data_IF_804279977602
#
_entry.id   IF_804279977602
#
_cell.length_a   1.000
_cell.length_b   1.000
_cell.length_c   1.000
_cell.angle_alpha   90.00
_cell.angle_beta   90.00
_cell.angle_gamma   90.00
#
_symmetry.space_group_name_H-M   'P 1'
#
loop_
_entity.id
_entity.type
_entity.pdbx_description
1 polymer ?
#
# COMPACT_ATOMS: atom_id res chain seq x y z
N UNK A 1 -17.89 -9.74 -12.22
CA UNK A 1 -16.97 -8.51 -12.33
C UNK A 1 -15.75 -9.33 -11.64
N UNK A 2 -15.20 -10.03 -12.20
CA UNK A 2 -13.41 -10.65 -11.95
C UNK A 2 -12.78 -10.37 -11.09
N UNK A 3 -12.96 -10.21 -9.79
CA UNK A 3 -11.89 -9.16 -8.90
C UNK A 3 -10.36 -9.95 -8.77
N UNK A 4 -9.94 -9.46 -9.58
CA UNK A 4 -8.51 -10.04 -9.22
C UNK A 4 -7.72 -8.70 -8.42
N UNK A 5 -7.90 -8.93 -7.34
CA UNK A 5 -7.25 -7.87 -6.14
C UNK A 5 -5.72 -8.02 -5.84
N UNK A 6 -4.88 -9.79 -6.21
CA UNK A 6 -3.99 -9.89 -6.50
C UNK A 6 -2.61 -8.97 -7.56
N UNK A 7 -4.03 -8.61 -8.71
CA UNK A 7 -3.14 -7.89 -9.57
C UNK A 7 -3.06 -6.35 -9.72
N UNK A 8 -4.43 -6.15 -8.88
CA UNK A 8 -4.24 -4.60 -8.64
C UNK A 8 -3.19 -4.24 -7.36
N UNK A 9 -3.24 -5.17 -6.41
CA UNK A 9 -2.35 -4.88 -5.46
C UNK A 9 -0.90 -4.84 -6.05
N UNK A 10 -0.59 -5.90 -6.53
CA UNK A 10 0.69 -6.02 -7.64
C UNK A 10 0.81 -4.63 -8.11
N UNK A 11 -0.18 -4.23 -9.43
CA UNK A 11 0.18 -2.78 -9.77
C UNK A 11 0.42 -1.59 -8.72
N UNK A 12 -0.27 -1.53 -8.32
CA UNK A 12 -0.30 -0.49 -6.95
C UNK A 12 1.13 -0.70 -6.23
N UNK A 13 1.80 -1.41 -6.05
CA UNK A 13 3.18 -1.73 -5.49
C UNK A 13 3.87 -0.81 -6.48
N UNK A 14 4.15 -1.12 -7.90
CA UNK A 14 4.69 -0.56 -9.03
C UNK A 14 4.71 0.91 -8.75
N UNK A 15 3.04 1.68 -8.54
CA UNK A 15 3.07 2.88 -8.50
C UNK A 15 4.10 3.88 -8.20
N UNK A 16 5.21 4.53 -8.41
CA UNK A 16 5.92 5.42 -7.41
C UNK A 16 5.29 6.51 -6.60
N UNK A 17 3.73 6.91 -6.76
CA UNK A 17 3.26 7.54 -5.44
C UNK A 17 2.81 6.82 -4.41
N UNK A 18 2.26 5.27 -4.80
CA UNK A 18 2.06 4.76 -3.71
C UNK A 18 3.16 4.33 -3.04
N UNK A 19 4.68 4.17 -3.40
CA UNK A 19 6.17 4.37 -2.44
C UNK A 19 6.09 5.85 -1.65
N UNK A 20 5.82 6.98 -2.53
CA UNK A 20 5.70 8.46 -1.35
C UNK A 20 4.99 8.54 -0.77
N UNK A 21 3.13 7.90 -0.43
CA UNK A 21 2.52 7.28 0.48
C UNK A 21 3.20 6.83 1.44
N UNK A 22 3.69 5.74 1.06
CA UNK A 22 4.12 4.34 2.36
C UNK A 22 5.22 5.46 3.03
N UNK A 23 6.24 6.14 2.11
CA UNK A 23 7.41 6.67 2.71
C UNK A 23 6.72 8.01 3.75
N UNK A 24 5.89 8.54 3.48
CA UNK A 24 5.36 9.66 3.84
C UNK A 24 4.45 9.00 5.21
N UNK A 25 3.56 7.53 5.49
CA UNK A 25 2.99 7.42 6.31
C UNK A 25 4.36 6.76 7.35
N UNK A 26 5.50 5.97 7.04
CA UNK A 26 6.52 5.58 7.69
C UNK A 26 7.52 7.02 8.51
N UNK A 27 7.44 7.70 7.72
CA UNK A 27 7.94 9.35 8.68
C UNK A 27 6.83 9.17 9.68
N UNK A 28 5.73 9.49 9.55
CA UNK A 28 4.69 9.98 10.62
C UNK A 28 4.47 8.84 11.63
N UNK A 29 4.79 7.44 11.28
CA UNK A 29 5.09 6.20 12.11
C UNK A 29 6.23 6.24 12.98
N UNK A 30 7.19 7.46 12.71
CA UNK A 30 8.38 7.36 13.29
C UNK A 30 8.70 8.19 13.94
N UNK A 31 8.05 8.77 15.11
CA UNK A 31 7.81 9.65 16.36
C UNK A 31 9.37 9.60 16.77
N UNK A 32 9.46 10.59 16.66
CA UNK A 32 11.30 10.99 16.75
C UNK A 32 12.30 10.33 16.20
N UNK A 33 12.89 11.08 15.18
CA UNK A 33 14.28 10.76 14.58
C UNK A 33 14.80 9.50 14.11
N UNK A 34 14.15 8.44 13.49
CA UNK A 34 13.85 7.84 12.39
C UNK A 34 14.27 8.82 11.19
N UNK A 35 15.39 8.90 10.70
CA UNK A 35 16.03 8.93 9.11
C UNK A 35 14.99 8.00 8.60
N UNK A 36 14.10 7.87 8.14
CA UNK A 36 14.13 7.35 7.14
C UNK A 36 13.94 7.47 5.54
N UNK A 37 15.66 7.23 5.12
CA UNK A 37 15.46 7.81 3.76
C UNK A 37 14.25 7.82 2.79
N UNK A 38 14.39 8.72 1.91
CA UNK A 38 13.25 8.86 1.04
C UNK A 38 13.67 8.07 -0.20
N UNK A 39 12.77 6.98 -0.90
CA UNK A 39 12.90 6.21 -1.44
C UNK A 39 13.39 4.52 -0.62
N UNK A 40 13.39 4.36 0.87
CA UNK A 40 13.66 2.73 1.18
C UNK A 40 12.80 1.92 0.39
N UNK A 41 11.37 2.72 0.30
CA UNK A 41 10.29 1.64 0.09
C UNK A 41 10.46 1.08 -1.10
N UNK A 42 10.90 -0.27 -1.75
CA UNK A 42 10.55 -0.82 -3.14
C UNK A 42 9.68 -1.09 -3.51
N UNK A 43 9.24 -2.27 -4.99
CA UNK A 43 8.40 -2.61 -5.11
C UNK A 43 8.34 -3.64 -4.35
N UNK A 44 9.32 -4.15 -3.80
CA UNK A 44 8.86 -5.71 -3.37
C UNK A 44 8.36 -5.45 -1.23
N UNK A 45 9.11 -3.81 -1.13
CA UNK A 45 8.97 -3.96 0.41
C UNK A 45 7.54 -3.29 0.13
N UNK A 46 6.43 -2.63 -0.68
CA UNK A 46 5.40 -2.11 -0.78
C UNK A 46 4.40 -3.35 -0.84
N UNK A 47 4.66 -4.44 -1.31
CA UNK A 47 4.76 -5.92 -1.67
C UNK A 47 4.03 -6.41 -0.24
N UNK A 48 5.47 -6.59 0.79
CA UNK A 48 5.42 -7.09 1.60
C UNK A 48 4.46 -6.20 2.67
N UNK A 49 4.48 -5.07 3.15
CA UNK A 49 3.80 -3.50 3.74
C UNK A 49 2.26 -4.24 3.07
N UNK A 50 1.87 -4.66 1.86
CA UNK A 50 0.54 -4.77 1.71
C UNK A 50 -0.18 -6.20 2.05
N UNK A 51 0.67 -7.39 1.65
CA UNK A 51 0.43 -8.51 2.12
C UNK A 51 0.41 -8.47 4.13
N UNK A 52 1.56 -7.96 4.27
CA UNK A 52 1.02 -7.76 6.20
C UNK A 52 0.00 -6.97 6.48
N UNK A 53 -0.42 -5.91 5.59
CA UNK A 53 -1.35 -4.95 6.26
C UNK A 53 -2.90 -5.94 5.84
N UNK A 54 -2.69 -6.85 5.18
CA UNK A 54 -3.97 -7.28 4.37
C UNK A 54 -4.25 -9.10 5.54
N UNK A 55 -2.92 -8.99 6.04
CA UNK A 55 -2.72 -10.71 6.85
C UNK A 55 -2.73 -12.16 6.01
N UNK A 56 -1.59 -11.22 4.73
CA UNK A 56 -2.28 -12.68 3.83
C UNK A 56 -0.45 -13.26 3.50
N UNK A 57 -0.35 -14.57 3.54
CA UNK A 57 0.59 -15.01 3.15
C UNK A 57 1.24 -14.78 1.24
N UNK A 58 0.16 -14.68 0.54
CA UNK A 58 0.15 -14.15 -0.77
C UNK A 58 -0.84 -13.59 -1.46
N UNK A 59 -0.13 -12.10 -2.33
CA UNK A 59 -1.17 -11.45 -2.81
C UNK A 59 -2.58 -12.74 -3.20
N UNK A 60 -2.42 -13.54 -4.03
CA UNK A 60 -3.30 -14.37 -4.59
C UNK A 60 -4.00 -14.97 -3.54
N UNK A 61 -3.60 -14.68 -2.23
CA UNK A 61 -4.60 -15.37 -1.33
C UNK A 61 -6.12 -14.36 -0.69
N UNK A 62 -5.61 -13.10 -1.54
CA UNK A 62 -6.32 -11.88 -1.08
C UNK A 62 -7.67 -11.85 -2.16
N UNK A 63 -7.26 -12.64 -3.31
CA UNK A 63 -9.03 -12.98 -3.81
C UNK A 63 -9.65 -14.00 -3.12
N UNK A 64 -9.46 -14.77 -2.34
CA UNK A 64 -9.92 -16.18 -1.74
C UNK A 64 -10.12 -15.17 -0.42
N UNK A 65 -10.20 -14.20 0.00
CA UNK A 65 -9.88 -13.93 1.63
C UNK A 65 -10.87 -12.79 1.44
N UNK A 66 -12.11 -12.47 1.85
CA UNK A 66 -13.03 -11.09 1.61
C UNK A 66 -12.56 -10.23 2.48
N UNK A 67 -11.97 -10.45 4.18
CA UNK A 67 -11.28 -10.09 4.80
C UNK A 67 -10.14 -9.08 4.19
N UNK A 68 -9.45 -10.15 3.74
CA UNK A 68 -7.98 -9.44 2.92
C UNK A 68 -8.35 -8.47 2.04
N UNK A 69 -9.87 -8.77 0.57
CA UNK A 69 -9.98 -7.56 0.19
C UNK A 69 -10.39 -6.19 0.84
N UNK A 70 -11.18 -6.71 1.87
CA UNK A 70 -12.00 -5.38 2.79
C UNK A 70 -10.63 -4.25 3.27
N UNK A 71 -9.17 -5.06 3.56
CA UNK A 71 -8.29 -4.37 4.30
C UNK A 71 -7.90 -3.35 3.04
N UNK A 72 -7.70 -4.49 1.39
CA UNK A 72 -6.76 -3.49 0.71
C UNK A 72 -7.33 -2.60 -0.19
N UNK A 73 -9.45 -2.88 -0.03
CA UNK A 73 -10.07 -1.55 -0.26
C UNK A 73 -9.93 -0.64 0.34
N UNK A 74 -9.95 -0.88 1.49
CA UNK A 74 -9.57 0.43 2.66
C UNK A 74 -8.45 1.40 2.56
N UNK A 75 -7.24 0.46 2.03
CA UNK A 75 -6.01 0.83 1.50
C UNK A 75 -6.14 1.69 0.62
N UNK A 76 -6.68 1.22 -0.32
CA UNK A 76 -7.11 2.02 -2.23
C UNK A 76 -7.62 3.19 -1.79
N UNK A 77 -9.01 2.85 -1.16
CA UNK A 77 -9.38 4.29 -0.57
C UNK A 77 -9.05 5.52 0.22
N UNK A 78 -7.80 5.13 1.14
CA UNK A 78 -6.80 6.19 2.21
C UNK A 78 -5.48 6.81 1.13
N UNK A 79 -5.53 5.97 0.29
CA UNK A 79 -4.59 6.00 -0.97
C UNK A 79 -4.95 6.77 -1.71
N UNK A 80 -6.42 6.70 -2.42
CA UNK A 80 -6.98 8.30 -3.31
C UNK A 80 -7.23 9.21 -2.52
N UNK A 81 -7.92 9.21 -1.49
CA UNK A 81 -8.15 10.45 -0.44
C UNK A 81 -6.30 11.38 -0.39
N UNK A 82 -5.58 10.45 -0.10
CA UNK A 82 -4.12 11.08 0.02
C UNK A 82 -3.39 11.74 -1.23
N UNK A 83 -3.67 10.63 -2.27
CA UNK A 83 -3.56 11.42 -3.88
C UNK A 83 -4.59 12.69 -3.82
N UNK A 84 -5.78 12.78 -3.89
CA UNK A 84 -6.19 14.05 -4.00
C UNK A 84 -6.16 14.71 -3.45
N UNK A 85 -5.10 15.17 -2.16
CA UNK A 85 -4.55 15.91 -1.30
C UNK A 85 -3.06 16.45 -1.81
N UNK A 86 -2.19 15.41 -1.84
CA UNK A 86 -0.80 15.78 -2.85
C UNK A 86 -0.95 16.47 -4.38
N UNK A 87 -2.36 15.98 -5.24
CA UNK A 87 -2.60 16.17 -6.34
C UNK A 87 -3.14 18.18 -6.24
N UNK A 88 -3.27 18.31 -4.84
CA UNK A 88 -3.68 20.13 -5.02
C UNK A 88 -2.46 20.79 -4.05
N UNK A 89 -1.49 20.38 -4.33
CA UNK A 89 -0.25 21.56 -4.08
C UNK A 89 0.45 22.02 -5.35
#
# INVERSE_FOLDING_TARGET
>A
MSQHHARAAGMLCRDPAFRRYLDQRARARARFGADVPDGTHTEEDAGDWLRRACGVASRSQIDGNPSAAATLRMIQNRFQRWRARENHQ
#
